data_IF_133295380636
#
_entry.id   IF_133295380636
#
_cell.length_a   1.000
_cell.length_b   1.000
_cell.length_c   1.000
_cell.angle_alpha   90.00
_cell.angle_beta   90.00
_cell.angle_gamma   90.00
#
_symmetry.space_group_name_H-M   'P 1'
#
loop_
_entity.id
_entity.type
_entity.pdbx_description
1 polymer ?
#
# COMPACT_ATOMS: atom_id res chain seq x y z
N UNK A 1 0.30 39.14 -2.06
CA UNK A 1 0.83 39.25 -2.85
C UNK A 1 -1.05 38.31 -3.12
N UNK A 2 -1.84 38.28 -4.65
CA UNK A 2 -2.93 37.68 -4.81
C UNK A 2 -3.06 36.23 -4.77
N UNK A 3 -4.26 36.09 -4.39
CA UNK A 3 -4.17 34.12 -3.79
C UNK A 3 -3.99 33.29 -5.59
N UNK A 4 -4.73 33.82 -6.15
CA UNK A 4 -4.74 33.18 -7.71
C UNK A 4 -3.59 33.20 -8.21
N UNK A 5 -2.22 34.26 -7.90
CA UNK A 5 -1.21 34.25 -8.17
C UNK A 5 0.01 33.24 -7.96
N UNK A 6 -0.76 33.15 -6.38
CA UNK A 6 0.46 31.71 -5.14
C UNK A 6 -0.23 30.66 -5.91
N UNK A 7 -1.38 30.10 -5.82
CA UNK A 7 -1.87 28.85 -6.42
C UNK A 7 -1.09 28.58 -7.76
N UNK A 8 -1.12 29.82 -8.47
CA UNK A 8 -0.57 29.48 -10.16
C UNK A 8 1.23 28.87 -9.35
N UNK A 9 1.52 29.86 -8.83
CA UNK A 9 3.18 29.61 -8.69
C UNK A 9 3.55 28.34 -8.15
N UNK A 10 2.36 27.70 -6.66
CA UNK A 10 2.52 26.67 -6.13
C UNK A 10 2.12 25.54 -6.54
N UNK A 11 1.59 25.36 -7.94
CA UNK A 11 1.56 24.64 -9.43
C UNK A 11 2.28 24.00 -10.11
N UNK A 12 3.83 24.76 -10.20
CA UNK A 12 4.43 24.75 -10.98
C UNK A 12 5.97 23.80 -9.81
N UNK A 13 5.71 23.92 -8.56
CA UNK A 13 5.77 23.13 -7.85
C UNK A 13 6.33 22.10 -7.60
N UNK A 14 7.49 20.98 -7.08
CA UNK A 14 7.20 20.27 -6.81
C UNK A 14 6.19 19.10 -5.70
N UNK A 15 5.75 18.17 -6.16
CA UNK A 15 4.89 17.49 -5.10
C UNK A 15 4.77 17.48 -3.75
N UNK A 16 6.27 17.05 -3.15
CA UNK A 16 6.77 17.22 -1.76
C UNK A 16 6.76 18.93 -1.25
N UNK A 17 6.49 19.97 -1.98
CA UNK A 17 6.60 21.49 -1.86
C UNK A 17 5.34 22.21 -2.15
N UNK A 18 4.89 21.46 -2.82
CA UNK A 18 3.09 21.64 -2.71
C UNK A 18 2.83 21.21 -1.37
N UNK A 19 2.53 20.08 -0.72
CA UNK A 19 2.36 19.27 0.19
C UNK A 19 2.98 20.24 1.63
N UNK A 20 4.26 20.74 1.51
CA UNK A 20 4.79 22.01 2.42
C UNK A 20 3.99 22.70 2.46
N UNK A 21 3.44 23.81 1.44
CA UNK A 21 2.88 25.07 1.18
C UNK A 21 1.31 24.42 1.76
N UNK A 22 1.12 23.51 1.22
CA UNK A 22 -0.60 22.99 2.22
C UNK A 22 -0.76 23.52 3.42
N UNK A 23 0.32 23.57 4.46
CA UNK A 23 0.20 24.39 5.77
C UNK A 23 0.51 25.94 5.60
N UNK A 24 0.52 26.50 5.35
CA UNK A 24 0.60 28.09 4.95
C UNK A 24 -0.85 28.62 5.31
N UNK A 25 -1.93 28.45 4.45
CA UNK A 25 -3.15 28.78 4.55
C UNK A 25 -3.90 27.52 4.35
N UNK A 26 -5.19 28.02 4.44
CA UNK A 26 -6.66 27.13 4.04
C UNK A 26 -6.87 27.12 2.79
N UNK A 27 -6.93 28.11 2.23
CA UNK A 27 -6.98 28.45 0.83
C UNK A 27 -6.12 27.05 -0.02
N UNK A 28 -4.87 27.84 0.21
CA UNK A 28 -3.75 26.65 -0.15
C UNK A 28 -4.05 25.18 -0.15
N UNK A 29 -4.64 24.61 0.68
CA UNK A 29 -4.83 23.51 1.63
C UNK A 29 -6.08 22.55 0.55
N UNK A 30 -7.22 23.39 0.93
CA UNK A 30 -8.26 23.59 -0.34
C UNK A 30 -8.42 23.16 -1.54
N UNK A 31 -7.35 24.33 -2.20
CA UNK A 31 -6.82 24.36 -3.27
C UNK A 31 -6.28 22.74 -3.51
N UNK A 32 -5.29 22.52 -2.97
CA UNK A 32 -4.57 20.99 -3.51
C UNK A 32 -5.12 19.81 -2.80
N UNK A 33 -6.07 20.28 -1.57
CA UNK A 33 -6.88 18.72 -1.69
C UNK A 33 -7.74 18.20 -2.87
N UNK A 34 -8.46 19.37 -3.56
CA UNK A 34 -9.06 19.24 -4.45
C UNK A 34 -8.03 19.02 -5.69
N UNK A 35 -6.97 19.38 -6.14
CA UNK A 35 -6.40 18.86 -7.01
C UNK A 35 -6.02 17.47 -7.12
N UNK A 36 -5.47 17.05 -5.65
CA UNK A 36 -5.09 15.35 -5.54
C UNK A 36 -5.82 14.40 -5.39
N UNK A 37 -7.45 15.24 -5.23
CA UNK A 37 -8.64 14.30 -5.03
C UNK A 37 -9.26 13.78 -6.52
N UNK A 38 -8.55 14.29 -7.45
CA UNK A 38 -8.96 13.99 -9.15
C UNK A 38 -8.10 12.54 -9.20
N UNK A 39 -7.12 12.20 -8.36
CA UNK A 39 -6.26 10.85 -8.78
C UNK A 39 -7.33 9.92 -7.94
N UNK A 40 -7.13 9.19 -9.01
CA UNK A 40 -8.03 7.48 -9.63
C UNK A 40 -7.02 6.27 -9.17
N UNK A 41 -6.20 6.28 -9.56
CA UNK A 41 -5.48 5.14 -9.65
C UNK A 41 -4.04 5.66 -8.77
N UNK A 42 -3.71 4.57 -7.70
CA UNK A 42 -2.21 4.32 -7.03
C UNK A 42 -1.78 3.36 -7.56
N UNK A 43 0.15 3.68 -7.64
CA UNK A 43 0.84 2.57 -7.39
C UNK A 43 1.43 2.23 -6.70
N UNK A 44 1.91 1.35 -5.98
CA UNK A 44 2.53 1.58 -5.07
C UNK A 44 3.75 0.41 -4.85
N UNK A 45 4.91 0.73 -4.93
CA UNK A 45 6.38 -0.47 -4.81
C UNK A 45 7.20 0.14 -4.17
N UNK A 46 7.52 -1.57 -3.53
CA UNK A 46 8.89 -1.17 -2.90
C UNK A 46 10.02 -1.97 -3.56
N UNK A 47 10.72 -1.01 -4.14
CA UNK A 47 11.95 -1.36 -5.12
C UNK A 47 13.24 -0.55 -4.62
N UNK A 48 14.24 -0.73 -5.27
CA UNK A 48 15.33 -0.08 -5.61
C UNK A 48 14.88 1.46 -6.20
N UNK A 49 15.01 2.25 -5.36
CA UNK A 49 14.63 3.74 -5.58
C UNK A 49 15.82 4.39 -6.93
N UNK A 50 16.76 3.96 -6.70
CA UNK A 50 17.57 4.51 -7.36
C UNK A 50 17.59 4.09 -8.76
N UNK A 51 17.32 2.57 -9.17
CA UNK A 51 16.80 2.02 -10.40
C UNK A 51 15.30 2.83 -10.74
N UNK A 52 14.74 3.05 -10.15
CA UNK A 52 13.39 3.65 -10.47
C UNK A 52 12.97 5.00 -10.80
N UNK A 53 14.16 6.09 -10.26
CA UNK A 53 14.60 7.20 -10.78
C UNK A 53 15.46 7.22 -11.68
N UNK A 54 16.52 6.05 -12.30
CA UNK A 54 16.93 6.50 -13.37
C UNK A 54 16.30 5.82 -14.63
N UNK A 55 15.51 4.83 -14.30
CA UNK A 55 14.91 4.36 -15.41
C UNK A 55 13.15 5.62 -16.21
N UNK A 56 13.04 6.49 -14.82
CA UNK A 56 12.20 7.32 -15.35
C UNK A 56 12.05 8.52 -14.70
N UNK A 57 12.45 9.65 -15.45
CA UNK A 57 13.14 11.11 -15.02
C UNK A 57 11.73 11.66 -14.20
N UNK A 58 10.51 11.64 -14.21
CA UNK A 58 9.47 12.37 -13.97
C UNK A 58 9.12 11.49 -12.28
N UNK A 59 10.17 10.90 -12.13
CA UNK A 59 9.86 10.34 -10.43
C UNK A 59 10.79 11.89 -9.57
N UNK A 60 10.16 12.39 -8.21
CA UNK A 60 10.23 13.00 -7.66
C UNK A 60 10.19 12.23 -6.63
N UNK A 61 11.59 12.70 -6.35
CA UNK A 61 12.59 12.34 -4.55
C UNK A 61 12.48 12.75 -3.69
N UNK A 62 11.94 12.35 -2.69
CA UNK A 62 12.07 13.25 -1.25
C UNK A 62 13.18 13.79 -0.95
N UNK A 63 13.97 14.79 -0.52
CA UNK A 63 14.83 15.38 -0.16
C UNK A 63 15.71 14.58 0.75
N UNK A 64 14.98 13.84 1.85
CA UNK A 64 15.42 13.01 2.91
C UNK A 64 15.20 11.67 3.68
N UNK A 65 13.83 11.25 2.74
CA UNK A 65 13.35 9.96 2.80
C UNK A 65 13.74 9.46 1.48
N UNK A 66 13.80 7.80 1.36
CA UNK A 66 14.03 6.75 0.55
C UNK A 66 12.54 6.45 -0.07
N UNK A 67 11.71 7.90 -0.65
CA UNK A 67 10.69 7.73 -0.96
C UNK A 67 10.61 8.83 -2.80
N UNK A 68 9.83 8.10 -3.25
CA UNK A 68 9.72 9.22 -4.41
C UNK A 68 8.63 9.40 -5.21
N UNK A 69 7.60 9.38 -5.99
CA UNK A 69 6.33 9.97 -6.42
C UNK A 69 6.22 10.30 -7.71
N UNK A 70 5.70 9.92 -8.75
CA UNK A 70 5.79 10.42 -10.17
C UNK A 70 3.70 10.64 -10.16
N UNK A 71 3.22 11.67 -10.52
CA UNK A 71 2.17 11.56 -10.82
C UNK A 71 1.27 12.06 -12.34
N UNK A 72 0.71 11.25 -13.06
CA UNK A 72 0.99 11.31 -14.42
C UNK A 72 -1.08 11.56 -14.36
N UNK A 73 -1.62 12.72 -14.69
CA UNK A 73 -2.80 12.85 -15.10
C UNK A 73 -3.52 12.49 -13.52
N UNK A 74 -4.14 11.23 -13.77
CA UNK A 74 -5.29 10.51 -12.26
C UNK A 74 -4.41 9.73 -11.95
N UNK A 75 -3.25 9.18 -11.78
CA UNK A 75 -2.63 8.13 -11.49
C UNK A 75 -1.61 8.37 -10.65
N UNK A 76 -0.95 7.77 -9.34
CA UNK A 76 -0.17 8.39 -8.78
C UNK A 76 0.95 6.86 -8.66
N UNK A 77 2.07 6.91 -8.62
CA UNK A 77 3.30 6.13 -8.18
C UNK A 77 3.87 6.03 -7.18
N UNK A 78 3.94 5.51 -6.30
CA UNK A 78 5.20 6.28 -5.50
C UNK A 78 5.69 5.18 -5.16
N UNK A 79 6.89 5.15 -4.83
CA UNK A 79 8.11 4.19 -5.14
C UNK A 79 8.82 4.40 -3.71
N UNK A 80 8.69 3.33 -2.23
CA UNK A 80 9.42 3.33 -1.17
C UNK A 80 10.70 2.52 -1.17
N UNK A 81 12.08 2.62 -0.66
CA UNK A 81 13.20 2.04 -1.44
C UNK A 81 13.72 0.62 -0.35
N UNK A 82 14.16 -0.79 -1.07
CA UNK A 82 13.87 -1.99 -0.29
C UNK A 82 14.91 -1.61 0.92
N UNK A 83 15.85 -0.97 1.04
CA UNK A 83 16.23 -0.53 2.29
C UNK A 83 15.77 0.20 3.41
N UNK A 84 14.40 0.32 3.12
CA UNK A 84 13.56 1.70 3.51
C UNK A 84 13.88 1.56 5.62
N UNK A 85 13.77 2.74 6.29
CA UNK A 85 13.48 2.95 7.54
C UNK A 85 12.35 3.60 7.83
N UNK A 86 12.27 3.72 9.35
CA UNK A 86 10.68 3.96 9.82
C UNK A 86 10.77 5.55 9.06
N UNK A 87 11.87 6.66 9.51
CA UNK A 87 11.83 7.62 8.83
C UNK A 87 10.97 7.67 7.24
N UNK A 88 11.26 6.84 6.44
CA UNK A 88 10.77 6.40 4.83
C UNK A 88 9.26 5.94 5.07
N UNK A 89 8.61 5.16 5.98
CA UNK A 89 7.11 5.20 6.39
C UNK A 89 6.54 6.08 6.71
N UNK A 90 6.72 7.22 7.75
CA UNK A 90 6.12 8.45 7.83
C UNK A 90 5.72 9.34 6.57
N UNK A 91 6.93 9.10 5.83
CA UNK A 91 6.83 10.36 4.56
C UNK A 91 6.03 9.48 3.80
N UNK A 92 6.36 8.09 3.57
CA UNK A 92 5.18 7.28 2.45
C UNK A 92 3.94 7.41 2.54
N UNK A 93 3.23 6.81 4.20
CA UNK A 93 1.92 7.44 4.73
C UNK A 93 1.50 8.61 4.75
N UNK A 94 2.50 9.82 4.66
CA UNK A 94 1.88 11.30 4.64
C UNK A 94 0.87 11.54 3.44
N UNK A 95 2.10 10.56 2.63
CA UNK A 95 1.85 10.69 0.70
C UNK A 95 0.32 9.71 0.63
N UNK A 96 0.33 8.67 1.20
CA UNK A 96 -1.25 8.27 1.48
C UNK A 96 -2.47 8.98 1.77
N UNK A 97 -2.18 9.76 2.56
CA UNK A 97 -3.10 10.21 3.62
C UNK A 97 -3.42 11.73 2.63
N UNK A 98 -2.65 11.97 1.45
CA UNK A 98 -3.08 13.12 0.41
C UNK A 98 -3.72 12.55 -0.78
N UNK A 99 -3.68 11.46 -0.85
CA UNK A 99 -4.12 10.65 -2.31
C UNK A 99 -5.54 10.15 -1.84
N UNK A 100 -5.74 9.91 -0.29
CA UNK A 100 -6.46 8.72 -0.28
C UNK A 100 -8.29 8.99 -0.67
N UNK A 101 -8.58 10.15 -0.75
CA UNK A 101 -10.19 10.60 -1.04
C UNK A 101 -10.32 10.27 -2.61
N UNK A 102 -9.88 10.31 -3.07
CA UNK A 102 -10.48 10.13 -4.71
C UNK A 102 -9.54 8.78 -5.04
N UNK A 103 -8.92 7.98 -4.41
CA UNK A 103 -8.68 6.68 -5.14
C UNK A 103 -9.37 5.78 -5.20
N UNK A 104 -9.72 4.95 -6.59
CA UNK A 104 -10.52 4.13 -6.43
C UNK A 104 -9.86 2.36 -7.43
N UNK A 105 -8.97 2.96 -7.32
CA UNK A 105 -7.62 1.67 -7.74
C UNK A 105 -6.63 1.57 -7.00
N UNK A 106 -6.38 0.70 -6.46
CA UNK A 106 -5.17 0.47 -5.51
C UNK A 106 -4.31 -1.17 -6.33
N UNK A 107 -3.09 -0.35 -6.97
CA UNK A 107 -1.97 -1.70 -6.88
C UNK A 107 -0.64 -1.22 -5.80
N UNK A 108 -0.60 -2.56 -5.36
CA UNK A 108 0.44 -2.93 -4.29
C UNK A 108 1.40 -3.97 -4.21
N UNK A 109 2.52 -3.66 -3.74
CA UNK A 109 3.35 -5.25 -3.43
C UNK A 109 2.61 -5.49 -1.94
N UNK A 110 2.88 -6.49 -1.26
CA UNK A 110 2.54 -7.48 -0.67
C UNK A 110 3.21 -6.36 0.86
N UNK A 111 4.47 -6.36 0.83
CA UNK A 111 5.05 -5.95 2.15
C UNK A 111 4.62 -4.04 2.63
N UNK A 112 4.10 -3.73 1.55
CA UNK A 112 2.90 -2.09 1.38
C UNK A 112 1.82 -2.54 2.35
N UNK A 113 0.85 -3.54 1.19
CA UNK A 113 0.09 -3.70 2.45
C UNK A 113 0.07 -4.00 3.67
N UNK A 114 1.09 -4.92 4.03
CA UNK A 114 1.50 -4.53 5.57
C UNK A 114 1.83 -3.76 6.44
N UNK A 115 2.33 -2.98 5.71
CA UNK A 115 2.98 -1.50 6.33
C UNK A 115 1.45 -0.90 6.52
N UNK A 116 0.97 -0.71 5.20
CA UNK A 116 -0.42 0.19 5.87
C UNK A 116 -1.41 -0.36 6.81
N UNK A 117 -1.58 -1.58 6.99
CA UNK A 117 -2.39 -2.28 8.06
C UNK A 117 -1.81 -1.74 9.46
N UNK A 118 -0.33 -2.22 9.23
CA UNK A 118 0.24 -2.19 10.89
C UNK A 118 0.14 -0.61 11.17
N UNK A 119 0.36 0.55 10.14
CA UNK A 119 0.37 1.58 10.61
C UNK A 119 -1.02 2.09 11.30
N UNK A 120 -2.19 1.47 11.22
CA UNK A 120 -3.21 1.36 11.23
C UNK A 120 -3.58 0.80 13.25
N UNK A 121 -2.98 0.05 13.28
CA UNK A 121 -2.86 -0.60 14.61
C UNK A 121 -2.14 -0.26 15.92
N UNK A 122 -2.05 -0.62 17.08
CA UNK A 122 -1.45 0.14 18.23
C UNK A 122 -0.45 -0.56 18.63
N UNK A 123 0.22 -1.32 17.42
CA UNK A 123 1.42 -1.00 17.33
C UNK A 123 2.75 -0.61 16.87
N UNK A 124 3.48 0.23 17.43
CA UNK A 124 4.44 1.36 16.78
C UNK A 124 5.11 0.81 15.40
N UNK A 125 5.17 1.52 14.71
CA UNK A 125 6.01 1.66 13.23
C UNK A 125 7.58 1.30 13.71
N UNK A 126 8.65 1.62 14.46
CA UNK A 126 9.23 1.44 15.46
C UNK A 126 9.63 0.17 15.90
N UNK A 127 8.39 -0.47 16.40
CA UNK A 127 8.12 -1.79 17.00
C UNK A 127 8.33 -3.07 15.80
N UNK A 128 7.33 -2.76 15.25
CA UNK A 128 7.00 -3.51 13.54
C UNK A 128 8.54 -3.26 12.53
N UNK A 129 8.71 -2.25 12.81
CA UNK A 129 10.59 -2.68 12.01
C UNK A 129 11.19 -3.23 12.37
N UNK A 130 11.53 -3.05 13.79
CA UNK A 130 12.32 -4.18 15.03
C UNK A 130 12.47 -5.21 14.67
N UNK A 131 10.91 -5.54 14.62
CA UNK A 131 10.34 -7.33 14.58
C UNK A 131 10.85 -7.86 12.66
N UNK A 132 10.84 -6.99 11.74
CA UNK A 132 10.96 -7.19 10.42
C UNK A 132 12.39 -7.22 10.50
N UNK A 133 13.09 -6.64 11.26
CA UNK A 133 14.75 -6.74 10.97
C UNK A 133 15.19 -8.08 11.46
N UNK A 134 14.70 -8.69 12.71
CA UNK A 134 14.55 -9.98 13.55
C UNK A 134 14.02 -10.63 12.43
N UNK A 135 13.38 -11.18 11.83
CA UNK A 135 12.92 -11.73 10.83
C UNK A 135 13.97 -12.17 9.99
N UNK A 136 13.98 -11.04 9.02
CA UNK A 136 15.37 -10.56 8.16
C UNK A 136 16.65 -11.95 8.60
N UNK A 137 17.19 -11.56 9.89
CA UNK A 137 18.01 -11.75 10.66
C UNK A 137 18.31 -13.77 10.63
N UNK A 138 17.02 -13.75 11.19
CA UNK A 138 16.78 -15.48 11.69
C UNK A 138 15.97 -16.41 10.65
N UNK A 139 15.92 -15.72 9.19
CA UNK A 139 15.46 -17.07 8.45
C UNK A 139 15.01 -18.20 8.73
N UNK A 140 14.11 -18.42 8.97
CA UNK A 140 13.77 -19.82 8.86
C UNK A 140 13.41 -20.67 10.47
N UNK A 141 14.03 -19.84 11.09
CA UNK A 141 14.06 -20.64 13.05
C UNK A 141 12.95 -20.16 13.61
N UNK A 142 12.23 -19.09 13.14
CA UNK A 142 10.90 -18.79 13.94
C UNK A 142 9.53 -18.27 12.81
N UNK A 143 9.29 -19.15 12.37
CA UNK A 143 7.65 -19.90 11.42
C UNK A 143 6.97 -18.82 12.23
N UNK A 144 6.62 -19.54 13.46
CA UNK A 144 5.67 -18.72 14.28
C UNK A 144 6.06 -17.50 15.65
N UNK A 145 7.10 -16.86 15.27
CA UNK A 145 7.19 -15.33 15.58
C UNK A 145 5.81 -14.70 15.25
N UNK A 146 4.99 -14.06 16.07
CA UNK A 146 3.80 -13.18 15.95
C UNK A 146 3.88 -12.18 16.40
N UNK A 147 3.71 -10.71 15.79
CA UNK A 147 3.68 -9.55 16.77
C UNK A 147 2.41 -9.40 16.34
N UNK A 148 1.92 -9.28 17.65
CA UNK A 148 0.02 -9.39 17.97
C UNK A 148 -0.49 -8.07 18.65
N UNK A 149 -1.82 -7.35 18.17
CA UNK A 149 -2.55 -6.27 18.67
C UNK A 149 -3.57 -6.34 19.34
N UNK A 150 -4.71 -6.27 20.20
CA UNK A 150 -5.71 -5.93 20.48
C UNK A 150 -6.34 -5.32 19.58
N UNK A 151 -7.56 -5.63 19.40
CA UNK A 151 -8.50 -4.75 18.22
C UNK A 151 -8.47 -3.47 18.32
N UNK A 152 -8.15 -2.48 17.33
CA UNK A 152 -8.56 -0.99 17.13
C UNK A 152 -9.63 -0.50 17.72
N UNK A 153 -10.16 0.28 18.27
CA UNK A 153 -11.27 0.97 18.39
C UNK A 153 -11.68 1.31 16.43
N UNK A 154 -12.91 1.49 16.65
CA UNK A 154 -13.74 1.90 15.07
C UNK A 154 -13.37 3.15 14.65
N UNK A 155 -13.15 3.13 13.10
CA UNK A 155 -12.49 4.15 12.68
C UNK A 155 -13.31 3.99 11.17
N UNK A 156 -12.77 5.82 10.75
CA UNK A 156 -13.31 5.36 8.84
C UNK A 156 -12.59 4.86 8.25
N UNK A 157 -12.46 4.56 7.21
CA UNK A 157 -12.36 3.87 5.86
C UNK A 157 -11.32 4.40 5.51
N UNK A 158 -9.91 4.21 5.06
CA UNK A 158 -8.55 4.63 4.47
C UNK A 158 -9.16 5.23 3.29
N UNK A 159 -9.16 4.10 2.46
CA UNK A 159 -10.07 4.57 0.98
C UNK A 159 -10.96 4.60 0.81
N UNK A 160 -12.06 5.50 0.96
CA UNK A 160 -13.47 5.37 0.79
C UNK A 160 -14.04 4.99 0.05
N UNK A 161 -13.79 5.22 -1.38
CA UNK A 161 -14.17 5.42 -2.80
C UNK A 161 -13.43 4.20 -3.64
N UNK A 162 -12.27 2.72 -3.06
CA UNK A 162 -11.84 1.92 -3.44
C UNK A 162 -12.06 1.21 -3.94
N UNK A 163 -12.35 0.47 -5.08
CA UNK A 163 -13.28 -0.66 -5.12
C UNK A 163 -13.02 -1.14 -6.37
N UNK A 164 -11.26 -1.46 -6.49
CA UNK A 164 -10.70 -2.18 -7.12
C UNK A 164 -9.10 -2.26 -6.25
N UNK A 165 -8.74 -3.19 -6.03
CA UNK A 165 -7.17 -3.42 -4.97
C UNK A 165 -6.62 -4.54 -5.79
N UNK A 166 -5.12 -4.54 -6.41
CA UNK A 166 -4.04 -5.66 -6.67
C UNK A 166 -3.20 -5.68 -5.82
N UNK A 167 -2.92 -7.30 -5.09
CA UNK A 167 -1.84 -7.03 -4.60
C UNK A 167 -0.68 -7.91 -5.15
N UNK A 168 0.62 -7.79 -5.30
CA UNK A 168 1.76 -7.99 -6.05
C UNK A 168 2.39 -9.00 -5.18
N UNK A 169 2.78 -10.24 -4.78
CA UNK A 169 3.78 -11.37 -4.04
C UNK A 169 4.47 -12.14 -4.36
N UNK A 170 5.44 -12.15 -4.08
CA UNK A 170 6.37 -13.33 -4.26
C UNK A 170 6.12 -14.47 -3.44
N UNK A 171 6.48 -15.71 -3.51
CA UNK A 171 6.89 -16.50 -2.68
C UNK A 171 7.35 -16.29 -1.00
N UNK A 172 8.34 -15.18 -1.11
CA UNK A 172 9.24 -14.90 0.38
C UNK A 172 8.27 -13.52 0.09
N UNK A 173 7.34 -12.97 0.28
CA UNK A 173 6.52 -11.44 0.75
C UNK A 173 5.07 -12.27 1.10
N UNK A 174 4.76 -13.70 0.73
CA UNK A 174 3.57 -14.59 1.43
C UNK A 174 2.99 -14.51 2.73
N UNK A 175 3.85 -14.45 3.83
CA UNK A 175 4.14 -13.86 4.74
C UNK A 175 3.91 -12.56 5.42
N UNK A 176 3.94 -11.43 4.67
CA UNK A 176 3.15 -9.98 4.90
C UNK A 176 1.76 -10.34 5.00
N UNK A 177 1.71 -11.24 3.96
CA UNK A 177 -0.30 -11.37 3.78
C UNK A 177 -0.42 -11.98 4.68
N UNK A 178 0.16 -12.81 5.76
CA UNK A 178 -1.07 -13.88 6.58
C UNK A 178 -0.41 -12.63 8.03
N UNK A 179 0.37 -11.76 8.16
CA UNK A 179 0.50 -11.43 9.54
C UNK A 179 -0.48 -10.27 9.68
N UNK A 180 -0.79 -9.87 8.63
CA UNK A 180 -1.82 -8.61 8.86
C UNK A 180 -3.20 -8.94 9.44
N UNK A 181 -3.44 -10.34 9.59
CA UNK A 181 -4.55 -11.09 10.90
C UNK A 181 -4.23 -10.73 12.28
N UNK A 182 -2.56 -10.52 12.57
CA UNK A 182 -2.31 -10.48 14.07
C UNK A 182 -2.44 -9.18 14.25
N UNK A 183 -2.86 -8.00 13.52
CA UNK A 183 -2.69 -7.01 14.11
C UNK A 183 -3.99 -5.89 14.87
N UNK A 184 -4.73 -6.27 14.72
CA UNK A 184 -5.79 -6.14 15.13
C UNK A 184 -6.82 -4.82 14.58
N UNK A 185 -6.62 -5.32 13.13
CA UNK A 185 -7.05 -3.95 12.39
C UNK A 185 -8.00 -4.52 12.01
N UNK A 186 -9.19 -4.45 11.36
CA UNK A 186 -10.28 -4.49 10.39
C UNK A 186 -10.30 -4.46 8.71
N UNK A 187 -10.43 -4.82 8.09
CA UNK A 187 -10.27 -4.90 6.80
C UNK A 187 -10.86 -3.40 5.90
N UNK A 188 -12.08 -3.26 6.79
CA UNK A 188 -12.96 -2.24 6.83
C UNK A 188 -12.45 -0.92 6.86
N UNK A 189 -11.41 -1.42 7.75
CA UNK A 189 -10.44 0.39 8.35
C UNK A 189 -9.87 0.84 6.75
N UNK A 190 -9.18 0.04 6.07
CA UNK A 190 -8.36 -0.03 5.11
C UNK A 190 -9.43 0.65 3.92
N UNK A 191 -10.78 -0.32 3.35
CA UNK A 191 -11.30 -0.41 2.42
C UNK A 191 -12.62 -1.18 2.67
N UNK A 192 -14.03 -0.19 1.92
CA UNK A 192 -15.42 -0.36 2.23
C UNK A 192 -15.33 -1.93 1.50
N UNK A 193 -15.82 -2.60 2.17
CA UNK A 193 -16.39 -4.23 1.64
C UNK A 193 -17.06 -3.78 0.74
N UNK A 194 -18.48 -2.88 1.22
CA UNK A 194 -19.40 -3.30 0.35
C UNK A 194 -19.48 -2.61 -1.09
N UNK A 195 -18.16 -1.59 -1.29
CA UNK A 195 -18.20 -1.12 -2.39
C UNK A 195 -16.97 -1.61 -3.57
N UNK A 196 -16.29 -2.89 -2.74
CA UNK A 196 -15.16 -3.35 -3.57
C UNK A 196 -15.83 -4.30 -4.53
N UNK A 197 -15.08 -4.32 -5.96
CA UNK A 197 -15.73 -4.88 -6.85
C UNK A 197 -14.84 -5.70 -6.87
N UNK A 198 -13.24 -5.97 -7.40
CA UNK A 198 -12.43 -6.71 -7.09
C UNK A 198 -11.03 -6.62 -6.06
N UNK A 199 -10.91 -7.52 -5.11
CA UNK A 199 -9.75 -7.98 -4.70
C UNK A 199 -8.82 -8.90 -5.24
N UNK A 200 -7.70 -8.48 -5.47
CA UNK A 200 -6.76 -9.42 -6.63
C UNK A 200 -5.33 -9.83 -6.04
N UNK A 201 -4.91 -10.87 -5.79
CA UNK A 201 -3.57 -10.98 -5.57
C UNK A 201 -2.85 -12.07 -6.72
N UNK A 202 -1.99 -10.90 -7.09
CA UNK A 202 -0.80 -12.05 -7.94
C UNK A 202 0.24 -12.33 -7.42
N UNK A 203 0.73 -13.79 -7.64
CA UNK A 203 2.01 -14.05 -7.04
C UNK A 203 2.68 -14.02 -8.70
N UNK A 204 3.92 -13.71 -8.61
CA UNK A 204 5.26 -13.93 -9.38
C UNK A 204 5.83 -15.11 -9.83
N UNK A 205 6.07 -15.80 -9.05
CA UNK A 205 6.99 -17.07 -8.76
C UNK A 205 6.82 -18.06 -7.94
N UNK A 206 4.79 -18.51 -8.00
CA UNK A 206 4.14 -19.48 -7.82
C UNK A 206 3.32 -19.78 -8.74
N UNK A 207 4.03 -21.26 -8.53
CA UNK A 207 3.09 -22.41 -9.41
C UNK A 207 2.15 -23.20 -8.94
N UNK A 208 0.77 -21.75 -8.57
CA UNK A 208 -0.23 -22.64 -7.91
C UNK A 208 -0.20 -22.69 -6.13
N UNK A 209 -1.11 -24.06 -5.82
CA UNK A 209 -1.43 -24.22 -4.34
C UNK A 209 -0.57 -25.24 -3.79
N UNK A 210 0.58 -25.55 -4.77
CA UNK A 210 1.60 -26.33 -4.26
C UNK A 210 2.05 -26.28 -2.78
N UNK A 211 2.62 -25.41 -2.16
CA UNK A 211 2.99 -24.96 -1.86
C UNK A 211 1.93 -24.76 0.21
N UNK A 212 1.86 -25.34 1.03
CA UNK A 212 1.07 -25.87 2.27
C UNK A 212 1.50 -24.30 3.07
N UNK A 213 2.46 -23.92 2.97
CA UNK A 213 3.24 -22.85 4.06
C UNK A 213 2.43 -21.73 3.13
N UNK A 214 2.83 -21.26 2.03
CA UNK A 214 1.92 -20.20 1.61
C UNK A 214 0.52 -20.07 1.43
N UNK A 215 -0.03 -21.51 1.15
CA UNK A 215 -1.51 -21.49 1.00
C UNK A 215 -1.78 -20.96 2.52
N UNK A 216 -1.15 -21.91 3.37
CA UNK A 216 -1.53 -20.86 4.66
C UNK A 216 -1.61 -19.91 4.99
N UNK A 217 -0.77 -18.95 4.38
CA UNK A 217 -0.20 -17.17 4.37
C UNK A 217 -1.39 -16.43 3.66
N UNK A 218 -1.44 -17.09 2.65
CA UNK A 218 -3.25 -16.86 1.46
C UNK A 218 -4.17 -16.77 2.44
N UNK A 219 -4.27 -18.06 2.99
CA UNK A 219 -5.91 -18.21 3.71
C UNK A 219 -5.77 -17.30 5.10
N UNK A 220 -5.25 -17.04 5.65
CA UNK A 220 -4.77 -16.25 6.73
C UNK A 220 -4.91 -14.55 6.27
N UNK A 221 -4.61 -14.22 5.03
CA UNK A 221 -4.99 -12.84 4.60
C UNK A 221 -6.39 -13.32 4.16
N UNK A 222 -6.86 -14.12 3.09
CA UNK A 222 -8.18 -14.43 2.92
C UNK A 222 -9.26 -14.47 4.28
N UNK A 223 -8.68 -14.57 5.21
CA UNK A 223 -9.93 -14.32 6.40
C UNK A 223 -10.06 -13.16 7.32
N UNK A 224 -9.01 -12.30 6.94
CA UNK A 224 -8.81 -11.03 7.38
C UNK A 224 -9.63 -9.88 6.13
N UNK A 225 -9.43 -10.10 5.22
CA UNK A 225 -10.32 -9.72 4.26
C UNK A 225 -11.52 -9.76 4.54
N UNK A 226 -12.14 -11.14 4.97
CA UNK A 226 -13.54 -11.84 5.17
C UNK A 226 -14.13 -12.21 3.93
N UNK A 227 -13.72 -12.35 2.99
CA UNK A 227 -13.91 -12.64 1.74
C UNK A 227 -14.80 -14.04 1.91
N UNK A 228 -15.69 -14.81 2.88
CA UNK A 228 -16.38 -15.52 3.12
C UNK A 228 -17.66 -14.99 2.52
N UNK A 229 -17.56 -13.42 1.88
CA UNK A 229 -18.78 -13.22 1.37
C UNK A 229 -18.47 -12.34 0.17
N UNK A 230 -17.34 -12.96 -0.52
CA UNK A 230 -16.75 -12.02 -1.29
C UNK A 230 -17.10 -12.47 -3.21
N UNK A 231 -17.56 -14.28 -2.76
CA UNK A 231 -17.64 -14.80 -4.11
C UNK A 231 -16.61 -14.44 -5.07
N UNK A 232 -16.81 -14.18 -6.18
CA UNK A 232 -16.11 -13.65 -7.43
C UNK A 232 -15.30 -12.92 -7.60
N UNK A 233 -15.68 -12.11 -6.18
CA UNK A 233 -14.64 -10.38 -6.23
C UNK A 233 -13.40 -11.11 -5.97
N UNK A 234 -12.89 -11.97 -5.13
CA UNK A 234 -11.87 -12.39 -4.83
C UNK A 234 -11.33 -13.09 -5.54
N UNK A 235 -9.77 -13.07 -6.07
CA UNK A 235 -9.20 -13.79 -7.08
C UNK A 235 -7.24 -14.24 -6.95
N UNK A 236 -7.11 -15.24 -7.32
CA UNK A 236 -5.78 -15.46 -6.92
C UNK A 236 -5.17 -15.39 -8.27
N UNK A 237 -4.15 -15.28 -8.33
CA UNK A 237 -3.65 -15.06 -10.08
C UNK A 237 -2.03 -15.49 -9.53
N UNK A 238 -1.45 -16.77 -10.87
CA UNK A 238 -0.33 -16.96 -10.38
C UNK A 238 0.09 -17.17 -12.07
N UNK A 239 1.16 -15.91 -11.93
CA UNK A 239 2.16 -15.47 -13.33
C UNK A 239 2.99 -16.32 -13.29
N UNK A 240 3.27 -17.53 -13.69
CA UNK A 240 4.72 -17.72 -14.28
C UNK A 240 4.97 -16.86 -15.48
N UNK A 241 6.24 -16.88 -16.09
CA UNK A 241 6.59 -16.48 -17.52
C UNK A 241 5.97 -17.00 -18.94
N UNK A 242 4.47 -17.28 -18.10
CA UNK A 242 3.79 -18.21 -19.21
C UNK A 242 2.54 -17.72 -19.48
N UNK A 243 2.09 -17.45 -20.54
CA UNK A 243 0.71 -16.93 -20.86
C UNK A 243 -0.74 -17.19 -19.87
N UNK A 244 -1.53 -16.58 -19.30
CA UNK A 244 -2.29 -16.81 -18.16
C UNK A 244 -3.54 -17.76 -18.49
N UNK A 245 -3.36 -18.54 -16.95
CA UNK A 245 -4.28 -19.80 -16.87
C UNK A 245 -5.19 -19.18 -16.01
N UNK A 246 -6.09 -18.55 -15.89
CA UNK A 246 -7.24 -18.06 -15.10
C UNK A 246 -7.57 -19.25 -14.26
N UNK A 247 -7.25 -19.61 -13.08
CA UNK A 247 -7.97 -20.31 -12.36
C UNK A 247 -8.87 -20.13 -11.31
N UNK A 248 -10.42 -20.31 -11.36
CA UNK A 248 -11.00 -19.37 -10.55
C UNK A 248 -11.55 -21.10 -9.70
N UNK A 249 -10.86 -20.45 -8.62
CA UNK A 249 -10.78 -21.19 -6.85
C UNK A 249 -12.18 -21.11 -6.43
N UNK A 250 -13.15 -22.38 -6.33
CA UNK A 250 -14.27 -22.08 -5.40
C UNK A 250 -13.69 -23.27 -4.66
N UNK A 251 -13.38 -23.15 -3.33
CA UNK A 251 -12.86 -23.91 -2.11
C UNK A 251 -13.85 -22.99 -0.59
#
# INVERSE_FOLDING_TARGET
>A
MPMHLMIHIIDQMSFFEQIRLARLCKEVKEHLDEKFQKIRKLELRKRDIDEACASDEQFERHSKAYVAVKIEEDTACVVIDDAWVVADFYVFLGILEVLREGVETVEMDAPIAELIVISMSNISLERWYAFQCILKAFNDVYEDLHLDSGFIADRDTFWPKCSDIVIHATKAQAAALGRILDYGVKSGYVFDRRTMDHLRLEFEDLDGFEDKAINKQIYYFRCWTGSLGWDHRYEIVFNNNQPPTKQECHV
#
